data_IF_024245111226
#
_entry.id   IF_024245111226
#
_cell.length_a   1.000
_cell.length_b   1.000
_cell.length_c   1.000
_cell.angle_alpha   90.00
_cell.angle_beta   90.00
_cell.angle_gamma   90.00
#
_symmetry.space_group_name_H-M   'P 1'
#
loop_
_entity.id
_entity.type
_entity.pdbx_description
1 polymer ?
#
# COMPACT_ATOMS: atom_id res chain seq x y z
N UNK A 1 9.97 -27.81 -60.58
CA UNK A 1 9.65 -27.77 -59.44
C UNK A 1 9.94 -28.19 -58.11
N UNK A 2 9.38 -27.13 -57.20
CA UNK A 2 9.80 -26.33 -56.04
C UNK A 2 10.15 -27.33 -54.92
N UNK A 3 11.55 -27.42 -54.09
CA UNK A 3 11.80 -28.42 -52.99
C UNK A 3 11.53 -27.20 -51.92
N UNK A 4 10.62 -27.08 -50.87
CA UNK A 4 10.25 -26.85 -49.78
C UNK A 4 11.38 -26.04 -49.13
N UNK A 5 11.75 -25.17 -48.61
CA UNK A 5 12.58 -24.47 -47.45
C UNK A 5 12.38 -25.25 -45.79
N UNK A 6 13.65 -25.65 -45.34
CA UNK A 6 13.53 -25.78 -44.34
C UNK A 6 13.21 -24.88 -43.55
N UNK A 7 12.15 -24.65 -42.39
CA UNK A 7 11.97 -23.69 -41.81
C UNK A 7 13.38 -23.36 -40.87
N UNK A 8 13.39 -22.10 -40.38
CA UNK A 8 14.62 -21.67 -39.59
C UNK A 8 14.37 -22.36 -38.10
N UNK A 9 15.48 -23.11 -37.19
CA UNK A 9 15.08 -23.43 -35.94
C UNK A 9 15.18 -21.91 -35.58
N UNK A 10 13.86 -22.15 -34.44
CA UNK A 10 13.73 -21.17 -33.73
C UNK A 10 14.85 -21.04 -32.81
N UNK A 11 15.47 -19.73 -32.43
CA UNK A 11 16.39 -19.41 -31.38
C UNK A 11 16.55 -20.29 -30.40
N UNK A 12 17.67 -21.35 -29.95
CA UNK A 12 17.44 -22.33 -28.82
C UNK A 12 18.30 -21.70 -27.97
N UNK A 13 17.64 -20.81 -26.94
CA UNK A 13 18.11 -20.68 -26.06
C UNK A 13 19.02 -21.33 -24.57
N UNK A 14 20.30 -20.63 -24.27
CA UNK A 14 20.93 -21.65 -23.98
C UNK A 14 20.43 -22.76 -22.67
N UNK A 15 20.27 -23.33 -22.40
CA UNK A 15 19.67 -24.30 -21.24
C UNK A 15 20.49 -23.86 -20.29
N UNK A 16 20.30 -22.99 -19.32
CA UNK A 16 21.10 -23.23 -18.20
C UNK A 16 20.81 -24.25 -16.99
N UNK A 17 22.16 -24.67 -16.78
CA UNK A 17 21.79 -26.17 -15.87
C UNK A 17 21.69 -25.59 -14.00
N UNK A 18 21.12 -24.75 -14.14
CA UNK A 18 20.57 -24.15 -13.14
C UNK A 18 19.42 -24.47 -12.75
N UNK A 19 18.80 -25.47 -12.35
CA UNK A 19 17.60 -26.10 -11.69
C UNK A 19 17.07 -25.10 -10.39
N UNK A 20 16.17 -23.85 -10.98
CA UNK A 20 15.29 -22.84 -10.17
C UNK A 20 14.61 -23.86 -9.79
N UNK A 21 14.04 -23.85 -8.43
CA UNK A 21 13.02 -24.87 -7.81
C UNK A 21 12.62 -23.86 -6.86
N UNK A 22 11.75 -24.27 -6.46
CA UNK A 22 10.77 -23.39 -5.18
C UNK A 22 10.55 -24.23 -4.28
N UNK A 23 11.66 -24.21 -2.84
CA UNK A 23 11.59 -24.31 -1.76
C UNK A 23 10.42 -24.95 -1.18
N UNK A 24 9.06 -24.22 -1.02
CA UNK A 24 8.72 -24.65 0.02
C UNK A 24 7.30 -25.84 -1.20
N UNK A 25 7.58 -25.69 -2.64
CA UNK A 25 6.72 -26.66 -3.62
C UNK A 25 8.09 -26.79 -4.79
N UNK A 26 8.55 -27.92 -4.60
CA UNK A 26 9.98 -28.54 -5.39
C UNK A 26 9.04 -29.28 -6.44
N UNK A 27 9.55 -28.80 -7.33
CA UNK A 27 8.87 -29.85 -8.67
C UNK A 27 9.61 -31.11 -8.95
N UNK A 28 8.91 -31.98 -10.16
CA UNK A 28 9.30 -32.85 -10.04
C UNK A 28 10.95 -33.84 -10.13
N UNK A 29 11.81 -32.61 -10.49
CA UNK A 29 13.45 -32.94 -10.82
C UNK A 29 13.98 -32.65 -9.47
N UNK A 30 13.54 -31.91 -8.65
CA UNK A 30 13.92 -31.73 -7.71
C UNK A 30 13.55 -32.57 -6.64
N UNK A 31 12.63 -33.25 -6.58
CA UNK A 31 12.21 -34.19 -5.67
C UNK A 31 13.21 -35.55 -6.29
N UNK A 32 13.39 -35.68 -7.47
CA UNK A 32 14.15 -36.88 -7.86
C UNK A 32 15.34 -36.48 -7.34
N UNK A 33 16.03 -35.17 -7.27
CA UNK A 33 17.42 -35.11 -6.04
C UNK A 33 17.04 -35.15 -5.06
N UNK A 34 15.96 -35.71 -3.91
CA UNK A 34 15.39 -35.47 -2.65
C UNK A 34 15.60 -34.41 -1.99
N UNK A 35 15.37 -32.89 -2.77
CA UNK A 35 14.79 -32.04 -2.19
C UNK A 35 13.69 -32.41 -1.66
N UNK A 36 13.36 -31.91 -0.46
CA UNK A 36 11.65 -31.61 0.14
C UNK A 36 11.69 -30.71 -0.11
N UNK A 37 9.84 -30.66 0.68
CA UNK A 37 9.76 -29.16 0.82
C UNK A 37 9.69 -28.53 2.09
N UNK A 38 10.88 -27.67 1.92
CA UNK A 38 10.59 -26.60 3.45
C UNK A 38 9.67 -26.09 3.86
N UNK A 39 9.12 -25.94 5.12
CA UNK A 39 7.64 -24.87 5.85
C UNK A 39 7.91 -23.54 5.41
N UNK A 40 6.78 -23.40 4.80
CA UNK A 40 6.10 -21.78 4.68
C UNK A 40 6.28 -21.34 5.78
N UNK A 41 7.28 -19.87 5.44
CA UNK A 41 7.65 -19.20 6.77
C UNK A 41 6.20 -18.91 7.67
N UNK A 42 5.84 -19.48 8.99
CA UNK A 42 4.81 -19.29 9.64
C UNK A 42 4.44 -18.00 9.82
N UNK A 43 3.17 -17.47 9.22
CA UNK A 43 3.34 -15.69 8.87
C UNK A 43 2.64 -15.25 10.80
N UNK A 44 3.94 -14.53 11.22
CA UNK A 44 3.18 -13.89 12.51
C UNK A 44 1.67 -13.23 12.25
N UNK A 45 1.07 -14.37 13.23
CA UNK A 45 -0.37 -13.78 13.12
C UNK A 45 -0.34 -12.29 13.10
N UNK A 46 -0.97 -11.27 12.56
CA UNK A 46 -0.89 -10.08 12.41
C UNK A 46 -1.92 -9.75 14.15
N UNK A 47 -0.84 -8.99 14.98
CA UNK A 47 -1.76 -8.27 16.59
C UNK A 47 -2.89 -8.20 16.23
N UNK A 48 -3.88 -8.88 16.59
CA UNK A 48 -5.20 -9.12 16.22
C UNK A 48 -5.70 -7.60 17.52
N UNK A 49 -5.92 -6.09 16.76
CA UNK A 49 -5.72 -5.24 17.56
C UNK A 49 -7.84 -5.17 17.87
N UNK A 50 -7.99 -4.77 18.83
CA UNK A 50 -9.28 -5.04 18.75
C UNK A 50 -10.04 -3.79 18.00
N UNK A 51 -11.18 -4.42 17.89
CA UNK A 51 -12.49 -2.91 17.21
C UNK A 51 -12.52 -1.31 18.15
N UNK A 52 -12.49 -1.81 19.03
CA UNK A 52 -12.14 -0.87 20.39
C UNK A 52 -10.87 -0.09 20.54
N UNK A 53 -9.87 -1.01 20.38
CA UNK A 53 -8.81 -0.05 20.33
C UNK A 53 -8.19 0.71 19.16
N UNK A 54 -8.96 0.08 18.06
CA UNK A 54 -8.42 0.67 16.73
C UNK A 54 -9.25 2.20 16.87
N UNK A 55 -10.24 2.17 17.44
CA UNK A 55 -11.44 2.86 17.14
C UNK A 55 -11.19 4.27 18.27
N UNK A 56 -10.30 3.61 19.72
CA UNK A 56 -9.64 4.55 20.56
C UNK A 56 -8.61 5.29 19.55
N UNK A 57 -7.71 4.92 19.24
CA UNK A 57 -6.66 5.19 18.36
C UNK A 57 -6.92 6.58 17.49
N UNK A 58 -8.57 6.23 16.80
CA UNK A 58 -8.56 7.32 15.43
C UNK A 58 -9.45 8.71 16.57
N UNK A 59 -10.13 8.03 17.59
CA UNK A 59 -10.53 9.33 18.52
C UNK A 59 -9.09 10.22 18.56
N UNK A 60 -8.37 9.97 18.96
CA UNK A 60 -6.86 10.39 19.96
C UNK A 60 -6.17 10.73 18.50
N UNK A 61 -6.10 10.62 17.22
CA UNK A 61 -5.87 11.28 16.26
C UNK A 61 -5.99 12.23 15.67
N UNK A 62 -7.74 12.34 15.85
CA UNK A 62 -8.85 13.38 15.12
C UNK A 62 -8.45 14.64 16.37
N UNK A 63 -8.66 14.21 17.79
CA UNK A 63 -7.85 15.38 19.05
C UNK A 63 -6.34 15.95 18.52
N UNK A 64 -6.03 15.46 18.20
CA UNK A 64 -4.31 15.95 18.28
C UNK A 64 -4.42 17.03 16.38
N UNK A 65 -5.00 16.41 15.87
CA UNK A 65 -5.20 17.21 14.26
C UNK A 65 -5.67 18.36 14.52
N UNK A 66 -7.17 18.37 15.56
CA UNK A 66 -8.02 19.86 16.03
C UNK A 66 -6.73 20.24 16.63
N UNK A 67 -5.83 20.03 17.83
CA UNK A 67 -5.34 20.56 18.41
C UNK A 67 -3.77 21.18 17.36
N UNK A 68 -3.65 20.70 16.46
CA UNK A 68 -2.54 21.32 15.53
C UNK A 68 -3.22 22.29 15.24
N UNK A 69 -4.63 22.49 14.50
CA UNK A 69 -5.02 23.27 13.33
C UNK A 69 -5.99 24.61 14.52
N UNK A 70 -6.34 23.67 15.67
CA UNK A 70 -7.33 24.74 15.80
C UNK A 70 -5.89 26.09 16.96
N UNK A 71 -6.59 26.87 17.20
CA UNK A 71 -5.66 28.12 18.02
C UNK A 71 -5.59 28.01 19.41
N UNK A 72 -4.59 28.15 20.44
CA UNK A 72 -4.88 27.94 21.61
C UNK A 72 -5.87 29.30 22.41
N UNK A 73 -6.67 27.91 23.33
CA UNK A 73 -7.51 28.82 24.01
C UNK A 73 -8.63 29.06 23.27
N UNK A 74 -8.78 28.47 21.88
CA UNK A 74 -10.46 28.11 21.22
C UNK A 74 -10.36 27.01 21.08
N UNK A 75 -12.14 26.45 21.19
CA UNK A 75 -12.02 25.31 20.40
C UNK A 75 -12.27 24.76 18.88
N UNK A 76 -12.75 23.53 18.57
CA UNK A 76 -12.60 23.45 17.00
C UNK A 76 -13.79 24.38 16.42
N UNK A 77 -14.77 24.14 17.38
CA UNK A 77 -16.39 24.80 16.66
C UNK A 77 -16.03 26.35 17.01
N UNK A 78 -15.61 27.03 17.50
CA UNK A 78 -15.53 28.36 17.95
C UNK A 78 -14.48 28.68 16.51
N UNK A 79 -13.30 28.11 16.31
CA UNK A 79 -12.33 28.11 15.19
C UNK A 79 -12.96 27.95 14.11
N UNK A 80 -14.13 27.16 13.50
CA UNK A 80 -14.82 26.96 12.22
C UNK A 80 -15.40 28.52 11.87
N UNK A 81 -16.54 28.51 13.22
CA UNK A 81 -17.08 29.91 13.15
C UNK A 81 -16.22 31.28 13.00
N UNK A 82 -15.05 31.47 13.86
CA UNK A 82 -14.10 32.02 13.65
C UNK A 82 -13.56 32.35 11.86
N UNK A 83 -13.47 31.50 11.20
CA UNK A 83 -12.83 31.32 9.78
C UNK A 83 -14.20 31.91 8.99
N UNK A 84 -15.21 31.14 9.34
CA UNK A 84 -16.50 31.48 8.61
C UNK A 84 -16.97 33.51 8.38
N UNK A 85 -16.64 33.89 9.69
CA UNK A 85 -16.79 35.58 9.89
C UNK A 85 -15.50 36.01 9.41
N UNK A 86 -14.25 35.65 9.27
CA UNK A 86 -13.09 35.71 8.35
C UNK A 86 -13.10 35.94 7.09
N UNK A 87 -13.71 34.81 6.53
CA UNK A 87 -14.06 34.80 5.12
C UNK A 87 -15.33 36.04 4.51
N UNK A 88 -16.32 36.16 5.17
CA UNK A 88 -17.06 37.40 4.88
C UNK A 88 -16.46 38.19 4.90
N UNK A 89 -15.95 39.07 5.90
CA UNK A 89 -14.72 40.37 6.22
C UNK A 89 -14.10 40.22 4.76
N UNK A 90 -13.54 39.12 4.29
CA UNK A 90 -12.78 39.62 3.28
C UNK A 90 -13.28 39.64 1.77
N UNK A 91 -14.98 38.80 1.71
CA UNK A 91 -15.82 38.85 0.64
C UNK A 91 -16.23 40.54 0.22
N UNK A 92 -16.18 40.78 1.50
CA UNK A 92 -16.91 42.13 1.71
C UNK A 92 -15.90 43.15 1.78
N UNK A 93 -14.65 42.98 2.01
CA UNK A 93 -13.61 43.74 1.27
C UNK A 93 -13.38 44.08 -0.54
N UNK A 94 -13.16 42.80 -0.88
CA UNK A 94 -13.32 42.41 -2.30
C UNK A 94 -14.26 43.06 -2.87
N UNK A 95 -15.44 42.64 -2.59
CA UNK A 95 -16.52 43.48 -3.37
C UNK A 95 -16.93 45.03 -3.12
N UNK A 96 -15.69 45.81 -2.30
CA UNK A 96 -15.52 47.29 -2.24
C UNK A 96 -14.49 47.49 -2.85
N UNK A 97 -13.67 46.67 -3.46
CA UNK A 97 -12.81 46.78 -3.93
C UNK A 97 -12.76 46.64 -5.81
N UNK A 98 -13.84 46.08 -6.07
CA UNK A 98 -14.47 46.20 -7.40
C UNK A 98 -14.93 47.77 -7.57
#
# INVERSE_FOLDING_TARGET
MAKKSRRKKGQQFPKSNKVTYNKYKPNRQARRLGIKAEEPPKQEEPKSVSKAEVLRDRVQQAKEAERRIVPQGMTYGEYLQYLNGKRQELEGKRAKSE
#
